data_IF_963093339306
#
_entry.id   IF_963093339306
#
_cell.length_a   1.000
_cell.length_b   1.000
_cell.length_c   1.000
_cell.angle_alpha   90.00
_cell.angle_beta   90.00
_cell.angle_gamma   90.00
#
_symmetry.space_group_name_H-M   'P 1'
#
loop_
_entity.id
_entity.type
_entity.pdbx_description
1 polymer ?
#
# COMPACT_ATOMS: atom_id res chain seq x y z
N UNK A 1 33.96 -4.82 -5.58
CA UNK A 1 33.63 -4.03 -7.51
C UNK A 1 31.83 -4.37 -7.29
N UNK A 2 31.42 -3.16 -7.55
CA UNK A 2 29.62 -3.59 -8.02
C UNK A 2 29.90 -4.46 -9.43
N UNK A 3 28.83 -5.76 -9.23
CA UNK A 3 28.68 -5.93 -10.32
C UNK A 3 28.28 -5.29 -11.91
N UNK A 4 28.55 -6.14 -13.24
CA UNK A 4 27.94 -5.72 -14.62
C UNK A 4 26.33 -5.38 -14.08
N UNK A 5 25.79 -6.27 -13.20
CA UNK A 5 24.19 -6.64 -13.59
C UNK A 5 24.28 -5.49 -12.15
N UNK A 6 24.75 -5.15 -10.92
CA UNK A 6 24.23 -4.06 -10.18
C UNK A 6 24.50 -2.58 -11.08
N UNK A 7 25.18 -2.43 -11.95
CA UNK A 7 25.63 -1.45 -12.70
C UNK A 7 24.61 -1.28 -13.42
N UNK A 8 23.78 -2.07 -14.30
CA UNK A 8 22.84 -2.22 -14.78
C UNK A 8 21.37 -1.35 -14.38
N UNK A 9 21.48 -2.34 -12.72
CA UNK A 9 19.91 -2.10 -12.27
C UNK A 9 20.31 -0.34 -11.60
N UNK A 10 21.44 -0.21 -11.61
CA UNK A 10 21.13 1.34 -11.00
C UNK A 10 20.83 2.51 -11.85
N UNK A 11 21.49 1.61 -13.10
CA UNK A 11 21.19 2.67 -14.24
C UNK A 11 19.49 3.12 -14.80
N UNK A 12 18.91 1.12 -14.79
CA UNK A 12 18.04 1.38 -15.06
C UNK A 12 16.85 2.23 -14.05
N UNK A 13 16.92 2.01 -12.39
CA UNK A 13 16.40 2.77 -11.79
C UNK A 13 16.85 3.89 -11.28
N UNK A 14 17.54 4.57 -11.84
CA UNK A 14 17.64 6.51 -12.12
C UNK A 14 16.85 6.74 -13.38
N UNK A 15 16.38 6.19 -14.02
CA UNK A 15 15.25 6.52 -15.29
C UNK A 15 13.89 6.00 -15.12
N UNK A 16 13.76 4.90 -14.50
CA UNK A 16 12.73 4.39 -14.07
C UNK A 16 12.97 4.02 -12.45
N UNK A 17 12.89 4.65 -11.54
CA UNK A 17 12.75 4.86 -10.01
C UNK A 17 11.42 3.92 -9.51
N UNK A 18 11.65 3.45 -8.59
CA UNK A 18 10.44 2.75 -8.06
C UNK A 18 9.31 3.54 -7.15
N UNK A 19 7.93 3.32 -7.32
CA UNK A 19 7.12 3.98 -6.47
C UNK A 19 6.57 2.96 -5.66
N UNK A 20 7.10 3.10 -4.25
CA UNK A 20 6.37 1.97 -3.33
C UNK A 20 4.82 2.41 -3.49
N UNK A 21 4.34 1.84 -3.35
CA UNK A 21 2.30 1.84 -2.49
C UNK A 21 2.05 1.90 -1.36
N UNK A 22 3.11 1.52 -0.09
CA UNK A 22 2.42 0.90 1.41
C UNK A 22 3.89 1.17 2.30
N UNK A 23 3.66 2.12 3.05
CA UNK A 23 5.10 2.07 4.04
C UNK A 23 4.46 2.59 5.06
N UNK A 24 4.45 1.81 6.85
CA UNK A 24 3.92 1.77 7.84
C UNK A 24 4.89 3.09 8.73
N UNK A 25 6.18 3.38 8.07
CA UNK A 25 6.89 4.07 9.18
C UNK A 25 6.21 5.52 9.71
N UNK A 26 4.92 6.17 9.71
CA UNK A 26 4.36 6.79 10.52
C UNK A 26 4.32 6.02 11.95
N UNK A 27 3.14 4.59 11.52
CA UNK A 27 2.82 3.89 12.32
C UNK A 27 4.44 3.49 13.24
N UNK A 28 5.17 3.23 12.70
CA UNK A 28 6.33 2.61 13.48
C UNK A 28 6.77 4.00 14.70
N UNK A 29 6.85 5.11 14.21
CA UNK A 29 7.06 6.31 14.76
C UNK A 29 6.00 6.48 15.79
N UNK A 30 4.88 6.22 15.96
CA UNK A 30 3.67 6.25 16.71
C UNK A 30 4.07 5.77 17.86
N UNK A 31 4.45 4.43 18.02
CA UNK A 31 4.38 3.32 18.79
C UNK A 31 5.58 3.25 19.31
N UNK A 32 6.96 3.44 18.33
CA UNK A 32 8.67 3.78 19.23
C UNK A 32 8.54 5.47 19.66
N UNK A 33 8.32 6.18 19.24
CA UNK A 33 8.65 7.68 19.56
C UNK A 33 7.44 8.76 19.94
N UNK A 34 6.54 8.40 19.73
CA UNK A 34 5.20 9.28 19.94
C UNK A 34 5.69 10.37 18.38
N UNK A 35 5.47 9.76 17.74
CA UNK A 35 5.88 10.94 16.59
C UNK A 35 7.49 11.86 16.95
N UNK A 36 7.81 11.46 17.86
CA UNK A 36 9.19 12.54 17.73
C UNK A 36 10.10 11.92 16.78
N UNK A 37 10.36 12.73 15.61
CA UNK A 37 11.50 12.59 14.30
C UNK A 37 12.94 12.86 14.63
N UNK A 38 12.97 13.23 15.91
CA UNK A 38 14.46 13.56 16.20
C UNK A 38 14.99 12.11 17.46
N UNK A 39 14.36 11.46 17.75
CA UNK A 39 14.43 10.32 18.39
C UNK A 39 14.68 9.12 17.32
N UNK A 40 13.61 9.43 16.19
CA UNK A 40 13.49 8.59 15.34
C UNK A 40 14.01 9.36 14.03
N UNK A 41 15.45 9.76 13.87
CA UNK A 41 16.04 10.44 12.78
C UNK A 41 16.18 9.15 11.65
N UNK A 42 15.46 9.06 10.44
CA UNK A 42 15.91 8.70 9.43
C UNK A 42 16.47 9.23 8.10
N UNK A 43 17.27 10.21 8.84
CA UNK A 43 18.56 10.77 8.07
C UNK A 43 19.75 9.69 8.31
N UNK A 44 19.52 9.01 9.05
CA UNK A 44 20.84 8.31 9.85
C UNK A 44 20.46 6.95 9.28
N UNK A 45 21.67 6.44 8.71
CA UNK A 45 21.54 4.69 8.25
C UNK A 45 21.11 4.06 9.30
N UNK A 46 20.27 2.60 9.31
CA UNK A 46 20.44 1.65 10.26
C UNK A 46 19.11 2.19 11.47
N UNK A 47 18.65 2.47 11.43
CA UNK A 47 17.00 2.99 11.87
C UNK A 47 16.48 1.33 12.54
N UNK A 48 15.81 1.52 13.57
CA UNK A 48 15.65 0.13 14.29
C UNK A 48 13.74 -0.23 13.51
N UNK A 49 13.50 0.30 12.06
CA UNK A 49 12.89 0.40 11.31
C UNK A 49 13.17 -0.56 9.92
N UNK A 50 12.05 -0.88 9.06
CA UNK A 50 12.57 -1.48 7.90
C UNK A 50 12.88 -0.05 6.76
N UNK A 51 12.57 1.01 7.57
CA UNK A 51 12.68 2.00 6.65
C UNK A 51 13.66 3.29 7.07
N UNK A 52 14.54 3.75 6.48
CA UNK A 52 15.14 5.18 6.46
C UNK A 52 15.93 5.42 5.48
N UNK A 53 15.82 7.06 5.08
CA UNK A 53 16.15 7.70 3.70
C UNK A 53 17.31 6.96 3.07
N UNK A 54 18.29 6.90 3.73
CA UNK A 54 19.57 5.94 3.36
C UNK A 54 19.36 4.88 2.20
N UNK A 55 18.26 3.94 3.07
CA UNK A 55 17.82 2.68 2.23
C UNK A 55 16.94 3.01 1.29
N UNK A 56 16.20 3.80 1.49
CA UNK A 56 15.43 3.96 0.63
C UNK A 56 15.88 4.79 -0.95
N UNK A 57 16.81 5.92 -0.44
CA UNK A 57 17.70 6.05 -1.41
C UNK A 57 18.77 4.63 -2.73
N UNK A 58 19.50 4.13 -1.65
CA UNK A 58 19.97 3.10 -2.02
C UNK A 58 19.32 1.80 -2.88
N UNK A 59 17.73 1.63 -2.71
CA UNK A 59 16.56 0.77 -3.33
C UNK A 59 16.30 1.45 -4.59
N UNK A 60 16.65 2.67 -4.81
CA UNK A 60 16.44 3.59 -5.42
C UNK A 60 15.15 4.24 -6.04
N UNK A 61 14.46 4.29 -5.04
CA UNK A 61 13.25 5.02 -4.62
C UNK A 61 12.54 6.59 -5.20
N UNK A 62 12.05 6.28 -5.70
CA UNK A 62 11.72 7.73 -6.17
C UNK A 62 9.99 8.76 -5.52
N UNK A 63 9.48 7.51 -5.43
CA UNK A 63 8.26 7.65 -4.84
C UNK A 63 7.38 7.42 -3.58
N UNK A 64 7.23 7.13 -2.50
CA UNK A 64 6.77 6.31 -1.42
C UNK A 64 5.26 7.28 -0.74
N UNK A 65 4.35 5.85 -1.01
CA UNK A 65 3.04 6.17 0.00
C UNK A 65 3.51 5.88 1.25
N UNK A 66 2.96 7.05 2.01
CA UNK A 66 3.29 6.28 3.88
C UNK A 66 1.70 6.23 4.06
N UNK A 67 1.69 5.19 4.20
CA UNK A 67 0.50 4.57 5.61
C UNK A 67 0.24 5.32 6.11
N UNK A 68 -1.34 6.04 6.34
CA UNK A 68 -1.63 6.63 7.91
C UNK A 68 -2.88 5.27 8.19
N UNK A 69 -2.37 4.36 8.60
CA UNK A 69 -2.65 3.33 9.14
C UNK A 69 -3.29 3.54 10.62
N UNK A 70 -4.51 3.20 11.17
CA UNK A 70 -5.33 3.20 12.53
C UNK A 70 -6.04 1.32 12.46
N UNK A 71 -5.54 0.93 13.73
CA UNK A 71 -6.17 -0.42 14.34
C UNK A 71 -7.65 -0.14 13.92
N UNK A 72 -8.31 -1.11 13.49
CA UNK A 72 -9.67 -1.38 12.91
C UNK A 72 -10.56 -1.61 13.97
N UNK A 73 -10.36 -1.75 15.49
CA UNK A 73 -11.16 -1.87 16.47
C UNK A 73 -11.16 -0.31 17.38
N UNK A 74 -10.79 0.69 16.65
CA UNK A 74 -11.04 1.82 17.17
C UNK A 74 -12.10 2.30 16.70
N UNK A 75 -12.56 2.78 17.70
CA UNK A 75 -14.56 3.50 17.46
C UNK A 75 -14.62 4.49 16.81
N UNK A 76 -15.22 4.78 15.59
CA UNK A 76 -15.87 5.81 15.04
C UNK A 76 -15.13 6.88 14.83
N UNK A 77 -15.30 7.93 15.52
CA UNK A 77 -14.76 9.29 15.89
C UNK A 77 -13.20 8.72 16.22
N UNK A 78 -12.94 8.36 16.87
CA UNK A 78 -11.50 8.02 17.19
C UNK A 78 -10.38 7.52 16.50
N UNK A 79 -11.51 6.71 15.32
CA UNK A 79 -10.26 5.86 13.88
C UNK A 79 -10.17 7.39 13.23
N UNK A 80 -11.00 8.11 12.82
CA UNK A 80 -10.84 9.09 12.65
C UNK A 80 -9.74 10.33 13.15
N UNK A 81 -9.85 10.71 14.62
CA UNK A 81 -8.96 11.81 15.41
C UNK A 81 -7.29 11.05 14.74
N UNK A 82 -7.25 9.60 14.94
CA UNK A 82 -6.07 9.13 15.12
C UNK A 82 -5.27 9.02 13.46
N UNK A 83 -6.33 8.63 12.72
CA UNK A 83 -6.06 9.06 11.05
C UNK A 83 -5.37 10.59 11.05
N UNK A 84 -6.17 11.81 11.23
CA UNK A 84 -5.81 12.95 11.23
C UNK A 84 -4.34 13.13 12.13
N UNK A 85 -4.06 12.31 12.97
CA UNK A 85 -2.85 12.17 13.91
C UNK A 85 -1.59 12.31 12.94
N UNK A 86 -2.19 10.70 12.19
CA UNK A 86 -0.96 10.29 11.23
C UNK A 86 -0.63 11.33 10.46
N UNK A 87 -1.73 12.02 9.91
CA UNK A 87 -1.61 12.69 8.57
C UNK A 87 -0.69 14.06 8.98
N UNK A 88 -0.74 14.39 9.93
CA UNK A 88 -0.06 15.62 10.50
C UNK A 88 1.27 15.25 10.61
N UNK A 89 1.43 13.79 11.24
CA UNK A 89 3.18 13.40 11.62
C UNK A 89 3.84 13.32 10.07
N UNK A 90 3.04 12.60 9.13
CA UNK A 90 3.53 12.87 7.72
C UNK A 90 3.59 13.61 7.27
N UNK A 91 3.33 14.65 7.54
CA UNK A 91 3.68 16.31 7.04
C UNK A 91 4.44 17.09 8.31
N UNK A 92 4.63 16.50 9.07
CA UNK A 92 5.81 16.73 10.06
C UNK A 92 7.36 16.22 9.64
N UNK A 93 7.25 14.78 9.35
CA UNK A 93 7.96 14.48 8.55
C UNK A 93 8.58 14.75 7.26
N UNK A 94 8.27 14.96 6.22
CA UNK A 94 8.17 15.93 5.22
C UNK A 94 9.02 17.03 5.48
N UNK A 95 8.30 17.66 6.10
CA UNK A 95 8.72 19.02 6.49
C UNK A 95 10.59 18.92 7.37
N UNK A 96 10.72 17.99 8.29
CA UNK A 96 11.79 17.66 8.55
C UNK A 96 12.99 17.79 7.58
N UNK A 97 12.32 16.83 6.65
CA UNK A 97 13.48 16.20 5.68
C UNK A 97 13.69 16.66 3.83
N UNK A 98 13.69 18.38 3.96
CA UNK A 98 13.12 18.98 2.74
C UNK A 98 14.02 18.52 1.72
N UNK A 99 15.15 18.30 2.02
CA UNK A 99 16.17 18.31 0.88
C UNK A 99 16.01 16.40 0.15
N UNK A 100 15.47 15.96 1.20
CA UNK A 100 15.35 14.00 0.55
C UNK A 100 13.78 13.89 0.41
N UNK A 101 12.71 14.62 1.11
CA UNK A 101 11.57 14.25 0.70
C UNK A 101 10.72 15.56 0.47
N UNK A 102 9.40 15.50 -0.47
CA UNK A 102 8.66 16.86 -1.12
C UNK A 102 6.94 16.00 -1.19
N UNK A 103 6.23 16.77 -0.44
CA UNK A 103 5.12 15.90 -1.06
C UNK A 103 4.76 16.30 -2.22
N UNK A 104 4.10 15.44 -2.59
CA UNK A 104 3.57 15.22 -3.90
C UNK A 104 1.78 14.59 -3.81
N UNK A 105 0.82 15.16 -4.74
CA UNK A 105 -0.72 14.79 -4.89
C UNK A 105 -1.12 14.11 -6.42
N UNK A 106 -0.20 15.04 -7.48
CA UNK A 106 -0.46 14.32 -8.51
C UNK A 106 0.66 13.54 -9.18
N UNK A 107 0.79 12.90 -10.46
CA UNK A 107 1.92 11.99 -10.84
C UNK A 107 2.92 13.55 -11.88
N UNK A 108 2.53 14.88 -11.93
CA UNK A 108 3.36 15.70 -11.88
C UNK A 108 4.23 16.18 -11.14
N UNK A 109 3.95 16.15 -9.86
CA UNK A 109 4.47 16.35 -8.94
C UNK A 109 5.97 14.72 -8.25
N UNK A 110 5.46 14.26 -8.43
CA UNK A 110 6.24 12.85 -8.50
C UNK A 110 7.21 13.45 -9.75
N UNK A 111 7.25 13.19 -11.06
CA UNK A 111 7.95 13.23 -12.08
C UNK A 111 8.87 14.77 -11.45
N UNK A 112 8.47 15.47 -11.11
CA UNK A 112 8.88 17.20 -10.77
C UNK A 112 9.82 16.55 -8.82
N UNK A 113 9.43 15.36 -8.50
CA UNK A 113 10.51 15.59 -7.11
C UNK A 113 11.51 14.35 -7.79
N UNK A 114 11.29 13.32 -8.43
CA UNK A 114 12.24 12.97 -9.14
C UNK A 114 13.39 13.72 -10.09
N UNK A 115 13.05 14.49 -10.87
CA UNK A 115 13.87 15.13 -11.63
C UNK A 115 14.61 16.52 -10.30
N UNK A 116 14.45 16.89 -9.38
CA UNK A 116 15.18 17.12 -8.00
C UNK A 116 16.23 16.22 -7.59
N UNK A 117 15.34 15.30 -7.45
CA UNK A 117 16.71 14.12 -6.64
C UNK A 117 16.23 13.98 -5.30
N UNK A 118 14.57 14.19 -5.38
CA UNK A 118 14.04 14.10 -4.37
C UNK A 118 12.68 13.01 -4.26
N UNK A 119 12.43 11.89 -2.93
CA UNK A 119 11.68 11.07 -3.09
C UNK A 119 10.25 12.04 -2.78
N UNK A 120 9.27 11.49 -3.78
CA UNK A 120 7.94 11.91 -3.75
C UNK A 120 7.42 11.28 -2.69
N UNK A 121 6.41 12.23 -1.73
CA UNK A 121 5.65 12.03 -0.56
C UNK A 121 4.58 11.92 -0.67
N UNK A 122 3.58 10.60 -0.82
CA UNK A 122 2.33 10.61 -0.93
C UNK A 122 1.76 9.67 0.36
N UNK A 123 0.54 9.72 0.60
CA UNK A 123 -0.43 10.07 1.40
C UNK A 123 -1.57 8.94 1.07
N UNK A 124 -1.51 7.82 1.71
CA UNK A 124 -2.27 6.33 1.69
C UNK A 124 -2.94 5.89 3.14
N UNK A 125 -4.39 6.10 3.23
CA UNK A 125 -5.57 5.88 4.07
C UNK A 125 -5.72 4.23 4.49
N UNK A 126 -5.15 3.80 5.29
CA UNK A 126 -5.39 2.11 5.25
C UNK A 126 -6.46 1.75 6.54
N UNK A 127 -7.55 1.33 5.62
CA UNK A 127 -8.70 1.28 6.37
C UNK A 127 -9.85 2.08 6.08
N UNK A 128 -11.20 1.49 5.77
CA UNK A 128 -12.57 2.69 5.83
C UNK A 128 -13.11 2.98 6.81
N UNK A 129 -12.27 2.23 8.01
CA UNK A 129 -13.14 3.13 9.65
C UNK A 129 -12.05 4.30 9.80
N UNK A 130 -11.02 5.00 9.06
CA UNK A 130 -10.25 6.13 8.62
C UNK A 130 -11.55 7.35 8.45
N UNK A 131 -12.70 6.98 7.79
CA UNK A 131 -13.83 7.75 7.32
C UNK A 131 -15.05 7.74 7.98
N UNK A 132 -15.19 6.60 9.24
CA UNK A 132 -16.33 6.62 10.20
C UNK A 132 -17.49 6.78 9.53
N UNK A 133 -17.65 6.38 8.20
CA UNK A 133 -18.68 5.91 7.16
C UNK A 133 -19.65 6.91 6.66
N UNK A 134 -18.39 8.14 6.55
CA UNK A 134 -18.85 9.77 6.54
C UNK A 134 -17.89 10.10 5.08
N UNK A 135 -19.22 10.58 4.09
CA UNK A 135 -17.97 11.12 2.71
C UNK A 135 -17.77 12.49 2.71
N UNK A 136 -18.14 13.05 4.15
CA UNK A 136 -17.45 14.16 4.58
C UNK A 136 -16.14 13.91 5.12
N UNK A 137 -15.59 13.19 5.95
CA UNK A 137 -14.43 12.57 6.35
C UNK A 137 -13.66 12.16 5.06
N UNK A 138 -14.15 11.63 4.03
CA UNK A 138 -13.23 11.20 3.21
C UNK A 138 -13.04 12.64 2.20
N UNK A 139 -13.91 13.49 2.04
CA UNK A 139 -13.23 14.92 1.60
C UNK A 139 -12.54 15.04 2.03
N UNK A 140 -12.55 15.49 3.23
CA UNK A 140 -11.42 16.12 4.06
C UNK A 140 -10.36 15.65 4.14
N UNK A 141 -10.01 13.98 4.52
CA UNK A 141 -9.14 13.34 3.77
C UNK A 141 -8.27 13.67 3.14
N UNK A 142 -9.06 13.62 1.64
CA UNK A 142 -8.58 14.21 0.21
C UNK A 142 -7.68 15.45 0.49
N UNK A 143 -8.57 16.89 0.78
CA UNK A 143 -8.36 17.85 1.30
C UNK A 143 -6.49 17.94 1.86
N UNK A 144 -6.51 17.30 2.56
CA UNK A 144 -5.43 16.88 3.69
C UNK A 144 -4.33 16.57 3.10
N UNK A 145 -4.33 15.91 1.68
CA UNK A 145 -3.66 15.17 0.85
C UNK A 145 -3.63 13.46 1.05
N UNK A 146 -4.15 13.11 1.22
CA UNK A 146 -4.72 11.34 1.18
C UNK A 146 -4.73 11.58 -0.13
N UNK A 147 -4.38 10.31 -1.14
CA UNK A 147 -4.10 10.11 -2.04
C UNK A 147 -4.72 8.86 -2.60
N UNK A 148 -4.80 7.48 -2.08
CA UNK A 148 -5.87 6.23 -1.88
C UNK A 148 -6.79 6.42 -0.34
N UNK A 149 -7.42 5.27 -0.22
CA UNK A 149 -7.99 4.44 0.53
C UNK A 149 -8.62 3.44 0.60
N UNK A 150 -7.02 2.14 1.22
CA UNK A 150 -7.77 1.02 1.10
C UNK A 150 -9.50 0.71 2.11
N UNK A 151 -10.01 0.12 1.16
CA UNK A 151 -11.90 -0.19 1.71
C UNK A 151 -11.87 -0.54 3.13
N UNK A 152 -10.74 -1.41 3.22
CA UNK A 152 -10.77 -2.27 4.50
C UNK A 152 -9.55 -2.44 5.33
N UNK A 153 -9.31 -2.84 6.51
CA UNK A 153 -8.14 -3.10 6.79
C UNK A 153 -8.31 -4.75 7.45
N UNK A 154 -8.03 -5.22 8.16
CA UNK A 154 -8.23 -6.55 8.72
C UNK A 154 -9.49 -7.20 8.89
N UNK A 155 -10.48 -6.38 9.70
CA UNK A 155 -12.25 -6.80 9.68
C UNK A 155 -12.78 -5.58 8.84
N UNK A 156 -13.90 -6.29 9.21
CA UNK A 156 -14.57 -5.51 7.62
C UNK A 156 -15.21 -3.71 8.76
N UNK A 157 -15.24 -3.26 8.00
CA UNK A 157 -16.40 -1.92 8.01
C UNK A 157 -17.77 -1.78 7.37
N UNK A 158 -18.55 -1.30 8.03
CA UNK A 158 -19.91 -1.42 7.83
C UNK A 158 -20.58 -1.72 6.83
N UNK A 159 -19.67 -1.58 5.67
CA UNK A 159 -20.07 -0.99 4.17
C UNK A 159 -19.13 -1.70 3.08
N UNK A 160 -18.13 -2.61 3.92
CA UNK A 160 -17.13 -3.04 2.63
C UNK A 160 -16.56 -4.92 3.58
N UNK A 161 -16.80 -5.95 3.28
CA UNK A 161 -16.25 -6.66 3.87
C UNK A 161 -14.41 -6.91 3.71
N UNK A 162 -13.60 -7.32 4.49
CA UNK A 162 -12.37 -7.83 4.73
C UNK A 162 -12.07 -9.06 4.42
N UNK A 163 -10.66 -9.30 3.88
CA UNK A 163 -10.59 -10.50 3.21
C UNK A 163 -9.92 -11.48 4.50
N UNK A 164 -9.53 -10.80 5.82
CA UNK A 164 -9.55 -11.91 7.01
C UNK A 164 -10.64 -11.98 7.75
N UNK A 165 -11.94 -11.03 7.87
CA UNK A 165 -13.14 -11.71 8.51
C UNK A 165 -14.15 -12.22 7.82
N UNK A 166 -14.97 -12.54 8.95
CA UNK A 166 -16.10 -13.15 8.06
C UNK A 166 -17.58 -12.01 7.24
N UNK A 167 -17.42 -12.61 5.96
CA UNK A 167 -18.16 -11.89 4.86
C UNK A 167 -20.14 -11.40 6.02
N UNK A 168 -20.12 -9.99 5.86
CA UNK A 168 -21.22 -9.84 6.28
C UNK A 168 -21.95 -8.97 5.16
N UNK A 169 -21.64 -8.17 4.19
CA UNK A 169 -22.77 -7.35 3.34
C UNK A 169 -21.89 -8.13 2.07
N UNK A 170 -21.39 -9.09 1.79
CA UNK A 170 -21.37 -9.72 0.55
C UNK A 170 -20.47 -8.55 -0.41
N UNK A 171 -19.12 -8.12 -0.04
CA UNK A 171 -18.64 -7.44 -1.30
C UNK A 171 -18.74 -5.66 -0.74
N UNK A 172 -19.64 -4.91 -1.11
CA UNK A 172 -19.78 -3.59 -1.42
C UNK A 172 -21.35 -3.29 -0.62
N UNK A 173 -21.73 -3.02 0.24
CA UNK A 173 -22.58 -2.65 0.71
C UNK A 173 -23.25 -1.01 -0.63
N UNK A 174 -24.44 -0.46 -0.45
CA UNK A 174 -24.56 0.86 -0.75
C UNK A 174 -24.12 1.89 -0.87
N UNK A 175 -23.99 2.45 0.65
CA UNK A 175 -22.50 3.26 0.89
C UNK A 175 -21.60 2.97 0.48
N UNK A 176 -20.47 1.78 0.44
CA UNK A 176 -19.58 1.09 -0.35
C UNK A 176 -19.24 1.96 -1.79
N UNK A 177 -20.68 1.68 -2.45
CA UNK A 177 -20.49 1.56 -3.87
C UNK A 177 -20.42 3.38 -3.91
N UNK A 178 -21.07 4.07 -3.27
CA UNK A 178 -20.94 5.46 -3.21
C UNK A 178 -19.85 6.31 -2.66
N UNK A 179 -19.09 5.58 -1.64
CA UNK A 179 -17.42 5.84 -1.57
C UNK A 179 -16.69 5.52 -2.76
N UNK A 180 -16.75 4.33 -3.27
CA UNK A 180 -15.86 4.01 -4.40
C UNK A 180 -16.11 5.18 -5.52
N UNK A 181 -17.90 5.59 -5.82
CA UNK A 181 -17.67 6.46 -6.52
C UNK A 181 -17.09 7.91 -6.33
N UNK A 182 -17.30 8.27 -5.07
CA UNK A 182 -17.13 9.63 -4.51
C UNK A 182 -15.62 9.94 -4.54
N UNK A 183 -14.70 8.62 -4.25
CA UNK A 183 -13.59 8.42 -4.71
C UNK A 183 -12.66 8.64 -5.87
N UNK A 184 -13.50 8.36 -7.11
CA UNK A 184 -13.59 8.46 -8.38
C UNK A 184 -13.72 9.87 -8.74
N UNK A 185 -14.77 10.24 -8.17
CA UNK A 185 -15.07 12.05 -8.40
C UNK A 185 -13.75 13.06 -7.89
N UNK A 186 -13.28 12.61 -6.65
CA UNK A 186 -12.11 13.49 -5.83
C UNK A 186 -10.72 12.95 -7.05
N UNK A 187 -10.92 11.89 -7.29
CA UNK A 187 -8.90 11.58 -7.97
C UNK A 187 -8.52 10.85 -7.06
N UNK A 188 -9.02 10.56 -6.53
CA UNK A 188 -8.72 9.27 -5.34
C UNK A 188 -8.69 7.53 -5.63
N UNK A 189 -7.54 7.25 -5.44
CA UNK A 189 -7.38 5.87 -5.94
C UNK A 189 -8.08 5.22 -5.18
N UNK A 190 -8.63 3.99 -5.43
CA UNK A 190 -9.86 2.99 -4.85
C UNK A 190 -8.74 1.95 -4.22
N UNK A 191 -8.11 1.52 -3.26
CA UNK A 191 -7.23 0.41 -2.98
C UNK A 191 -7.79 -0.35 -2.57
N UNK A 192 -7.43 -1.83 -2.87
CA UNK A 192 -8.38 -2.80 -2.88
C UNK A 192 -7.38 -4.04 -2.19
N UNK A 193 -6.08 -3.93 -1.81
CA UNK A 193 -5.52 -4.52 -0.96
C UNK A 193 -6.44 -4.68 0.66
N UNK A 194 -6.08 -5.60 0.96
CA UNK A 194 -7.23 -6.22 2.53
C UNK A 194 -8.68 -6.69 2.42
N UNK A 195 -9.06 -6.15 1.16
CA UNK A 195 -10.44 -6.43 0.99
C UNK A 195 -10.91 -7.92 0.58
N UNK A 196 -11.78 -8.21 0.85
CA UNK A 196 -12.53 -9.93 0.29
C UNK A 196 -12.22 -10.14 -1.36
N UNK A 197 -12.19 -11.34 -1.89
CA UNK A 197 -12.26 -11.35 -3.22
C UNK A 197 -13.96 -10.65 -3.80
N UNK A 198 -14.92 -11.12 -3.53
CA UNK A 198 -16.03 -10.29 -3.36
C UNK A 198 -16.27 -9.05 -3.37
N UNK A 199 -15.78 -8.05 -2.16
CA UNK A 199 -15.52 -6.69 -2.47
C UNK A 199 -14.11 -6.07 -4.15
N UNK A 200 -13.44 -7.07 -4.10
CA UNK A 200 -12.79 -6.55 -4.91
C UNK A 200 -13.52 -6.55 -6.74
N UNK A 201 -14.19 -7.72 -6.43
CA UNK A 201 -15.18 -7.49 -7.76
C UNK A 201 -16.26 -6.74 -7.68
N UNK A 202 -17.02 -6.27 -6.57
CA UNK A 202 -17.59 -5.27 -6.50
C UNK A 202 -17.17 -3.78 -6.77
N UNK A 203 -15.76 -3.98 -5.98
CA UNK A 203 -15.19 -2.51 -6.47
C UNK A 203 -14.93 -2.12 -8.08
N UNK A 204 -14.62 -3.33 -8.68
CA UNK A 204 -14.18 -3.14 -10.00
C UNK A 204 -15.79 -3.09 -10.97
N UNK A 205 -16.98 -3.52 -10.69
CA UNK A 205 -18.05 -3.46 -11.49
C UNK A 205 -18.68 -2.16 -10.91
N UNK A 206 -18.12 -1.26 -9.87
CA UNK A 206 -18.45 0.23 -9.14
C UNK A 206 -17.48 1.48 -9.83
N UNK A 207 -16.44 1.38 -10.10
CA UNK A 207 -15.22 2.30 -10.34
C UNK A 207 -15.11 2.61 -12.06
N UNK A 208 -15.39 3.62 -11.37
CA UNK A 208 -15.10 4.48 -13.11
C UNK A 208 -13.92 4.92 -13.39
N UNK A 209 -12.74 4.62 -12.67
CA UNK A 209 -11.52 5.25 -12.87
C UNK A 209 -10.30 3.76 -12.16
N UNK A 210 -9.21 3.88 -12.47
CA UNK A 210 -8.32 2.58 -12.45
C UNK A 210 -8.38 2.49 -10.75
N UNK A 211 -8.07 1.39 -10.72
CA UNK A 211 -7.92 0.90 -8.89
C UNK A 211 -6.51 0.47 -8.70
N UNK A 212 -6.19 0.10 -7.47
CA UNK A 212 -4.58 0.04 -7.07
C UNK A 212 -4.82 -1.35 -6.25
N UNK A 213 -3.83 -2.34 -6.18
CA UNK A 213 -3.78 -3.00 -5.53
C UNK A 213 -2.05 -2.06 -3.91
N UNK A 214 -2.08 -1.81 -3.92
CA UNK A 214 -1.36 -1.37 -2.90
C UNK A 214 0.07 -2.41 -2.28
N UNK A 215 -0.34 -3.03 -1.93
CA UNK A 215 0.53 -4.34 -1.52
C UNK A 215 -0.29 -5.31 -1.24
N UNK A 216 -0.46 -6.64 -2.34
CA UNK A 216 -0.94 -7.16 -2.63
C UNK A 216 -0.19 -8.30 -3.44
N UNK A 217 0.02 -9.86 -3.42
CA UNK A 217 0.31 -10.33 -4.20
C UNK A 217 -0.36 -11.73 -4.84
N UNK A 218 -0.02 -12.41 -5.76
CA UNK A 218 -1.06 -13.56 -6.53
C UNK A 218 -1.52 -14.63 -5.70
N UNK A 219 -2.93 -14.82 -5.90
CA UNK A 219 -3.40 -15.85 -4.86
C UNK A 219 -3.08 -17.69 -5.69
N UNK A 220 -2.78 -17.14 -6.74
CA UNK A 220 -2.41 -18.86 -7.76
C UNK A 220 -0.94 -19.28 -6.57
N UNK A 221 -0.68 -18.53 -6.37
CA UNK A 221 1.02 -18.70 -6.00
C UNK A 221 1.17 -19.41 -4.30
N UNK A 222 0.41 -18.39 -4.00
CA UNK A 222 0.69 -18.82 -2.46
C UNK A 222 -1.30 -18.45 -1.87
N UNK A 223 -1.99 -19.36 -1.34
CA UNK A 223 -3.54 -19.33 -1.50
C UNK A 223 -3.69 -18.30 -0.10
N UNK A 224 -3.02 -17.52 -0.23
CA UNK A 224 -3.64 -16.25 0.81
C UNK A 224 -4.69 -15.25 0.79
N UNK A 225 -5.93 -15.34 1.79
CA UNK A 225 -6.95 -14.01 1.58
C UNK A 225 -6.56 -12.90 1.23
N UNK A 226 -5.32 -12.57 1.62
CA UNK A 226 -5.04 -11.10 1.38
C UNK A 226 -4.41 -10.99 0.05
N UNK A 227 -4.37 -11.92 -0.90
CA UNK A 227 -3.66 -12.27 -2.24
C UNK A 227 -4.80 -12.14 -3.64
N UNK A 228 -3.99 -11.53 -4.62
CA UNK A 228 -5.33 -11.30 -5.52
C UNK A 228 -5.64 -12.51 -6.28
N UNK A 229 -6.98 -12.91 -6.35
CA UNK A 229 -7.20 -13.80 -7.09
C UNK A 229 -7.10 -13.60 -8.80
N UNK A 230 -6.59 -14.53 -9.88
CA UNK A 230 -6.44 -14.04 -11.64
C UNK A 230 -7.56 -14.06 -12.09
N UNK A 231 -8.62 -14.20 -11.88
CA UNK A 231 -9.56 -13.77 -12.13
C UNK A 231 -9.86 -11.98 -12.34
N UNK A 232 -9.36 -11.30 -11.28
CA UNK A 232 -9.49 -9.99 -10.26
C UNK A 232 -8.04 -9.29 -11.41
N UNK A 233 -7.56 -10.34 -11.31
CA UNK A 233 -6.17 -9.71 -12.14
C UNK A 233 -6.09 -9.46 -13.11
N UNK A 234 -6.88 -10.37 -14.17
CA UNK A 234 -7.32 -10.08 -15.16
C UNK A 234 -8.03 -8.78 -15.74
N UNK A 235 -9.09 -8.30 -14.52
CA UNK A 235 -9.39 -7.33 -15.39
C UNK A 235 -8.79 -6.06 -14.90
N UNK A 236 -7.59 -5.81 -14.44
CA UNK A 236 -6.58 -4.97 -14.35
C UNK A 236 -6.11 -4.59 -15.68
N UNK A 237 -6.29 -4.78 -16.52
CA UNK A 237 -5.57 -4.82 -17.93
C UNK A 237 -7.13 -3.73 -18.79
N UNK A 238 -8.13 -3.93 -18.39
CA UNK A 238 -9.57 -3.31 -19.19
C UNK A 238 -9.78 -2.07 -17.85
N UNK A 239 -9.70 -2.22 -16.54
CA UNK A 239 -9.47 -1.06 -15.80
C UNK A 239 -8.40 -0.23 -15.80
N UNK A 240 -7.56 -0.09 -16.18
CA UNK A 240 -5.71 0.45 -16.60
C UNK A 240 -5.08 0.52 -14.73
N UNK A 241 -5.91 -0.20 -13.83
CA UNK A 241 -5.06 -0.35 -12.55
C UNK A 241 -3.87 -1.38 -12.21
N UNK A 242 -3.38 -1.23 -11.00
CA UNK A 242 -1.72 -1.92 -10.88
C UNK A 242 -2.17 -2.74 -9.39
N UNK A 243 -1.10 -3.97 -9.90
CA UNK A 243 -0.99 -4.49 -8.59
C UNK A 243 0.21 -4.73 -7.90
N UNK A 244 0.72 -3.69 -6.81
CA UNK A 244 2.00 -3.90 -6.16
C UNK A 244 2.12 -4.83 -5.40
N UNK A 245 3.05 -5.61 -5.86
CA UNK A 245 3.49 -6.77 -5.06
C UNK A 245 4.39 -6.70 -3.61
N UNK A 246 3.95 -7.26 -2.87
CA UNK A 246 4.33 -7.18 -1.03
C UNK A 246 5.48 -8.26 -1.13
N UNK A 247 6.02 -7.70 0.02
CA UNK A 247 7.06 -8.28 0.54
C UNK A 247 7.19 -9.18 1.70
N UNK A 248 5.77 -9.50 2.05
CA UNK A 248 5.24 -9.93 3.30
C UNK A 248 5.60 -11.52 2.89
N UNK A 249 6.35 -12.53 3.85
CA UNK A 249 6.54 -13.48 3.80
C UNK A 249 5.51 -14.67 3.58
N UNK A 250 4.31 -14.15 4.24
CA UNK A 250 3.27 -15.15 3.98
C UNK A 250 2.14 -15.18 3.18
N UNK A 251 2.92 -14.18 2.42
CA UNK A 251 1.84 -13.56 0.85
C UNK A 251 2.72 -14.22 0.02
N UNK A 252 3.78 -14.57 -0.14
CA UNK A 252 5.01 -14.86 -1.06
C UNK A 252 4.98 -16.70 -1.42
N UNK A 253 5.21 -17.07 -0.18
CA UNK A 253 5.55 -18.49 0.16
C UNK A 253 4.58 -19.32 0.40
N UNK A 254 4.28 -20.01 -0.21
CA UNK A 254 3.27 -21.14 0.12
C UNK A 254 3.73 -22.15 1.05
N UNK A 255 4.75 -22.51 0.68
CA UNK A 255 6.09 -23.74 1.80
C UNK A 255 5.68 -22.76 2.90
N UNK A 256 6.69 -21.61 3.35
CA UNK A 256 6.00 -21.16 4.77
C UNK A 256 4.95 -21.10 5.32
N UNK A 257 3.79 -21.06 4.69
CA UNK A 257 2.59 -20.84 5.02
C UNK A 257 1.77 -22.13 5.64
N UNK A 258 2.23 -23.25 4.66
CA UNK A 258 1.70 -24.27 4.95
C UNK A 258 2.14 -24.80 6.12
N UNK A 259 3.87 -24.46 6.05
CA UNK A 259 4.43 -24.97 7.47
C UNK A 259 3.95 -24.75 8.63
N UNK A 260 3.79 -23.38 8.41
CA UNK A 260 3.27 -22.32 10.03
C UNK A 260 2.06 -22.69 10.44
N UNK A 261 0.79 -23.76 9.27
CA UNK A 261 -0.62 -24.24 9.66
C UNK A 261 -0.17 -25.64 10.07
N UNK A 262 0.84 -26.13 9.30
CA UNK A 262 1.07 -27.50 10.73
C UNK A 262 2.40 -27.53 10.41
N UNK A 263 3.27 -27.50 11.96
CA UNK A 263 4.49 -27.49 11.26
C UNK A 263 4.71 -29.11 11.69
N UNK A 264 5.97 -29.00 10.75
CA UNK A 264 6.72 -30.79 11.00
C UNK A 264 8.32 -30.55 11.72
N UNK A 265 8.67 -31.55 10.97
CA UNK A 265 10.20 -31.89 11.79
C UNK A 265 11.54 -30.94 10.96
N UNK A 266 10.68 -30.73 10.02
CA UNK A 266 11.58 -29.77 8.53
C UNK A 266 12.04 -28.68 9.18
N UNK A 267 12.90 -28.11 8.57
CA UNK A 267 13.48 -26.86 8.93
C UNK A 267 12.18 -25.92 8.53
N UNK A 268 12.27 -24.86 8.68
CA UNK A 268 10.95 -23.61 8.71
C UNK A 268 11.23 -23.08 7.63
N UNK A 269 10.49 -23.20 6.11
CA UNK A 269 11.25 -22.32 5.36
C UNK A 269 11.07 -21.03 5.32
N UNK A 270 12.02 -20.39 4.30
CA UNK A 270 11.99 -19.39 4.15
C UNK A 270 11.70 -18.44 3.09
N UNK A 271 10.73 -17.06 3.01
CA UNK A 271 10.53 -16.64 1.96
C UNK A 271 11.98 -16.28 1.06
N UNK A 272 11.73 -16.32 -0.02
CA UNK A 272 13.05 -15.58 -0.88
C UNK A 272 12.59 -13.98 -1.93
N UNK A 273 13.34 -13.62 -2.14
CA UNK A 273 13.46 -12.38 -3.38
C UNK A 273 13.09 -13.49 -4.66
N UNK A 274 13.31 -14.86 -4.62
CA UNK A 274 12.48 -15.61 -5.97
C UNK A 274 11.14 -15.50 -5.68
N UNK A 275 10.46 -16.31 -4.73
CA UNK A 275 8.98 -15.62 -4.17
C UNK A 275 8.31 -14.58 -4.76
N UNK A 276 9.17 -13.81 -4.57
CA UNK A 276 8.37 -11.99 -4.92
C UNK A 276 8.49 -12.20 -6.30
N UNK A 277 9.43 -12.29 -6.81
CA UNK A 277 10.00 -12.31 -8.60
C UNK A 277 8.90 -12.85 -9.33
N UNK A 278 8.41 -14.55 -9.08
CA UNK A 278 6.95 -15.42 -8.98
C UNK A 278 6.28 -14.92 -9.02
N UNK A 279 5.85 -13.52 -7.77
CA UNK A 279 4.42 -13.01 -7.88
C UNK A 279 4.46 -11.82 -8.89
N UNK A 280 5.50 -11.12 -9.23
CA UNK A 280 5.65 -10.59 -10.21
C UNK A 280 4.93 -10.69 -11.66
N UNK A 281 6.25 -11.77 -11.94
CA UNK A 281 5.94 -12.63 -13.48
C UNK A 281 4.74 -13.13 -13.64
N UNK A 282 3.96 -13.41 -12.57
CA UNK A 282 2.41 -13.97 -12.22
C UNK A 282 1.48 -12.95 -13.17
N UNK A 283 1.72 -12.00 -11.89
CA UNK A 283 0.75 -10.66 -12.21
C UNK A 283 1.12 -10.13 -13.76
N UNK A 284 2.14 -9.81 -14.61
CA UNK A 284 2.51 -9.80 -15.35
C UNK A 284 2.49 -10.77 -16.71
N UNK A 285 1.98 -12.23 -16.58
CA UNK A 285 1.39 -12.82 -17.32
C UNK A 285 0.07 -13.00 -17.50
N UNK A 286 -0.74 -12.39 -16.28
CA UNK A 286 -2.04 -12.52 -16.02
C UNK A 286 -2.74 -10.91 -16.21
N UNK A 287 -1.98 -9.93 -16.22
CA UNK A 287 -2.96 -8.85 -16.12
C UNK A 287 -2.14 -7.91 -17.34
N UNK A 288 -0.82 -8.51 -17.57
CA UNK A 288 0.17 -6.99 -18.56
C UNK A 288 1.35 -6.35 -17.83
N UNK A 289 1.87 -6.14 -18.25
CA UNK A 289 3.51 -5.16 -17.89
C UNK A 289 2.71 -4.07 -17.33
N UNK A 290 1.96 -3.53 -17.74
CA UNK A 290 1.69 -2.35 -17.34
C UNK A 290 0.88 -2.22 -15.98
N UNK A 291 0.39 -2.95 -15.65
CA UNK A 291 -0.59 -3.44 -14.57
C UNK A 291 0.35 -4.01 -13.39
N UNK A 292 1.17 -3.88 -13.38
CA UNK A 292 2.40 -4.54 -12.51
C UNK A 292 3.49 -3.20 -11.58
N UNK A 293 3.40 -3.07 -9.97
CA UNK A 293 4.28 -2.67 -9.26
C UNK A 293 5.05 -3.22 -7.85
#
# INVERSE_FOLDING_TARGET
MASETDARVHDLLRHHPVIDGHNDLPWEARERVAYDWAELDIALPGQPTHTDIPRLRAGGVGAQFWSVFVPSDLPGSQAVTATLEQIDAVHAMIARYPDDLVAARTASDIERAIEQGRIASLIGAEGGQSIDSSLGALRMLFSLGVRYLTLTHNDNVPWADSATDTPVVGGLSAFGREVVLEMNRLGMLVDLSHVSADTMRAALDTTQAPVIFSHSSARALCDHPRNVPDDVLARLADNGGGCMVTFVPYFVSQALRDWDREPTDAPRPQASIDDVVAHCEHVREVAGIEHIG
#
